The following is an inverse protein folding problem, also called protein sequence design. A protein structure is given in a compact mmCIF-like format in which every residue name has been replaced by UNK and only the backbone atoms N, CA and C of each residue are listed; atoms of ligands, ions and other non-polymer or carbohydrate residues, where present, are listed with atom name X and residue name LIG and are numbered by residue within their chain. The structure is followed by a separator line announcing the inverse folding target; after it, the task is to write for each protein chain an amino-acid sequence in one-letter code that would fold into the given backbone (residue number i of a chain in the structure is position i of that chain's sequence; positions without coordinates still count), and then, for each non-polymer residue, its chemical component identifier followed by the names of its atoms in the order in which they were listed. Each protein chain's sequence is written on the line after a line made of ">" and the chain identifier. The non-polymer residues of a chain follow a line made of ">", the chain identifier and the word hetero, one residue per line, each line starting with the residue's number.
data_IF_751593328041
#
_entry.id   IF_751593328041
#
_cell.length_a   1.000
_cell.length_b   1.000
_cell.length_c   1.000
_cell.angle_alpha   90.00
_cell.angle_beta   90.00
_cell.angle_gamma   90.00
#
_symmetry.space_group_name_H-M   'P 1'
#
loop_
_entity.id
_entity.type
_entity.pdbx_description
1 polymer ?
#
# COMPACT_ATOMS: atom_id res chain seq x y z
N UNK A 1 -20.45 36.51 15.65
CA UNK A 1 -19.86 36.52 14.22
C UNK A 1 -19.57 34.73 14.03
N UNK A 2 -19.83 34.08 13.54
CA UNK A 2 -19.30 32.81 13.30
C UNK A 2 -17.77 32.66 12.16
N UNK A 3 -16.57 32.65 12.52
CA UNK A 3 -15.56 32.57 11.90
C UNK A 3 -15.48 31.07 10.72
N UNK A 4 -16.09 31.36 9.91
CA UNK A 4 -15.68 29.97 8.93
C UNK A 4 -14.30 29.82 8.93
N UNK A 5 -13.58 29.18 9.33
CA UNK A 5 -12.41 28.83 9.62
C UNK A 5 -12.40 27.92 8.06
N UNK A 6 -12.42 28.69 6.61
CA UNK A 6 -11.65 27.69 5.70
C UNK A 6 -10.78 26.82 5.76
N UNK A 7 -10.45 25.30 6.15
CA UNK A 7 -9.73 25.08 6.02
C UNK A 7 -8.81 24.69 4.68
N UNK A 8 -7.42 25.17 5.14
CA UNK A 8 -6.67 25.27 3.77
C UNK A 8 -6.62 23.52 2.63
N UNK A 9 -7.39 23.54 1.94
CA UNK A 9 -6.97 21.94 1.09
C UNK A 9 -5.75 21.38 1.63
N UNK A 10 -5.17 21.13 1.86
CA UNK A 10 -3.51 20.67 2.39
C UNK A 10 -3.85 20.05 3.71
N UNK A 11 -4.68 21.42 5.00
CA UNK A 11 -4.84 20.48 5.85
C UNK A 11 -5.87 19.26 5.97
N UNK A 12 -7.12 19.49 5.32
CA UNK A 12 -7.86 18.16 5.12
C UNK A 12 -7.43 17.15 4.17
N UNK A 13 -6.27 17.10 3.15
CA UNK A 13 -5.89 16.03 2.89
C UNK A 13 -4.88 15.56 3.54
N UNK A 14 -4.09 16.20 4.45
CA UNK A 14 -3.27 15.64 5.63
C UNK A 14 -4.13 14.40 6.36
N UNK A 15 -5.27 15.42 6.80
CA UNK A 15 -6.22 14.86 7.91
C UNK A 15 -6.67 13.46 7.00
N UNK A 16 -7.01 13.10 5.93
CA UNK A 16 -7.82 12.06 5.11
C UNK A 16 -6.24 11.37 4.92
N UNK A 17 -5.41 11.58 4.43
CA UNK A 17 -4.38 10.98 4.36
C UNK A 17 -4.09 10.21 5.84
N UNK A 18 -4.14 10.68 7.01
CA UNK A 18 -4.01 9.94 8.14
C UNK A 18 -4.91 9.29 8.79
N UNK A 19 -6.08 9.31 8.22
CA UNK A 19 -7.28 8.36 8.76
C UNK A 19 -6.97 7.21 7.50
N UNK A 20 -6.33 7.00 6.23
CA UNK A 20 -6.28 5.90 5.33
C UNK A 20 -5.28 5.43 6.54
N UNK A 21 -4.04 5.68 6.92
CA UNK A 21 -3.00 5.19 7.35
C UNK A 21 -3.43 4.67 8.49
N UNK A 22 -3.95 5.12 9.38
CA UNK A 22 -4.58 4.79 10.52
C UNK A 22 -5.62 3.34 10.38
N UNK A 23 -6.15 3.30 9.28
CA UNK A 23 -7.23 2.21 8.90
C UNK A 23 -5.92 0.64 8.21
N UNK A 24 -4.79 1.07 8.05
CA UNK A 24 -3.94 0.24 7.46
C UNK A 24 -3.08 0.02 8.83
N UNK A 25 -3.18 0.59 9.92
CA UNK A 25 -2.65 0.41 11.52
C UNK A 25 -1.10 1.22 11.20
N UNK A 26 -0.92 1.58 10.44
CA UNK A 26 0.59 2.51 9.70
C UNK A 26 0.24 4.36 10.75
N UNK A 27 1.37 4.34 11.85
CA UNK A 27 1.48 5.63 12.49
C UNK A 27 2.20 6.65 10.95
N UNK A 28 1.34 7.96 11.26
CA UNK A 28 1.88 9.07 10.29
C UNK A 28 2.84 9.18 10.22
N UNK A 29 4.14 9.35 11.36
CA UNK A 29 5.21 9.37 11.02
C UNK A 29 6.11 8.39 10.27
N UNK A 30 5.68 7.19 10.65
CA UNK A 30 6.76 6.12 10.01
C UNK A 30 6.44 6.23 8.59
N UNK A 31 5.38 6.78 8.22
CA UNK A 31 4.69 6.86 6.37
C UNK A 31 5.93 8.27 6.50
N UNK A 32 5.86 9.35 6.82
CA UNK A 32 6.11 10.37 6.57
C UNK A 32 7.68 10.10 6.44
N UNK A 33 8.58 9.07 7.31
CA UNK A 33 10.19 8.67 7.55
C UNK A 33 10.14 8.06 6.16
N UNK A 34 9.49 6.84 5.91
CA UNK A 34 9.47 6.53 4.40
C UNK A 34 9.70 7.43 2.85
N UNK A 35 8.97 8.18 2.87
CA UNK A 35 8.77 9.03 2.20
C UNK A 35 9.86 9.91 2.22
N UNK A 36 10.38 10.53 3.63
CA UNK A 36 11.59 11.27 3.48
C UNK A 36 13.22 10.96 2.95
N UNK A 37 13.17 9.52 3.44
CA UNK A 37 14.15 8.86 3.53
C UNK A 37 14.54 7.74 2.04
N UNK A 38 13.76 7.31 1.25
CA UNK A 38 12.91 6.68 0.46
C UNK A 38 12.59 6.95 -1.14
N UNK A 39 11.87 8.55 -0.66
CA UNK A 39 11.02 8.92 -1.56
C UNK A 39 10.11 8.05 -2.81
N UNK A 40 10.86 6.79 -3.10
CA UNK A 40 10.21 6.24 -4.33
C UNK A 40 8.34 5.71 -4.38
N UNK A 41 8.25 4.48 -4.14
CA UNK A 41 6.74 4.40 -4.10
C UNK A 41 6.29 4.36 -2.98
N UNK A 42 6.49 5.25 -1.53
CA UNK A 42 5.98 6.10 -0.83
C UNK A 42 5.37 7.68 -1.03
N UNK A 43 5.86 7.96 -1.91
CA UNK A 43 5.50 9.02 -2.72
C UNK A 43 4.50 8.94 -3.70
N UNK A 44 4.62 7.85 -4.15
CA UNK A 44 3.40 7.39 -5.03
C UNK A 44 2.14 6.91 -4.12
N UNK A 45 2.71 6.43 -3.28
CA UNK A 45 1.54 6.17 -2.70
C UNK A 45 0.31 7.05 -2.30
N UNK A 46 1.42 8.21 -1.70
CA UNK A 46 1.18 9.44 -1.41
C UNK A 46 0.03 10.34 -1.68
N UNK A 47 0.54 10.16 -3.53
CA UNK A 47 -0.30 10.98 -4.07
C UNK A 47 -1.21 10.28 -4.78
N UNK A 48 -0.84 9.12 -5.47
CA UNK A 48 -2.35 8.25 -4.70
C UNK A 48 -3.42 8.45 -4.43
N UNK A 49 -3.12 8.46 -2.85
CA UNK A 49 -3.87 8.75 -1.94
C UNK A 49 -4.86 9.89 -2.13
N UNK A 50 -3.96 11.11 -2.58
CA UNK A 50 -4.72 12.15 -2.74
C UNK A 50 -5.93 12.75 -4.27
N UNK A 51 -5.26 11.70 -5.10
CA UNK A 51 -6.24 11.55 -6.39
C UNK A 51 -7.54 10.65 -5.97
N UNK A 52 -6.98 9.69 -5.68
CA UNK A 52 -8.62 8.67 -4.84
C UNK A 52 -9.84 9.87 -3.90
N UNK A 53 -9.31 10.55 -3.27
CA UNK A 53 -9.44 11.70 -2.40
C UNK A 53 -10.40 13.06 -3.44
N UNK A 54 -9.79 12.88 -4.54
CA UNK A 54 -10.54 14.46 -5.48
C UNK A 54 -11.76 13.52 -6.54
N UNK A 55 -11.09 12.14 -6.07
CA UNK A 55 -12.43 11.35 -7.04
C UNK A 55 -13.49 10.84 -5.97
N UNK A 56 -13.44 11.29 -4.86
CA UNK A 56 -14.69 10.98 -3.94
C UNK A 56 -14.52 9.68 -2.96
N UNK A 57 -13.50 8.92 -3.73
CA UNK A 57 -13.25 7.79 -2.53
C UNK A 57 -13.33 7.93 -1.29
N UNK A 58 -13.81 6.75 -0.93
CA UNK A 58 -13.85 6.70 0.72
C UNK A 58 -12.22 6.48 1.41
N UNK A 59 -11.99 6.42 2.51
CA UNK A 59 -11.19 6.04 3.31
C UNK A 59 -10.73 4.65 3.29
N UNK A 60 -12.25 4.02 3.39
CA UNK A 60 -12.30 2.49 3.94
C UNK A 60 -12.12 1.84 2.73
N UNK A 61 -12.48 2.63 1.42
CA UNK A 61 -12.18 1.92 -0.06
C UNK A 61 -10.66 1.78 -0.02
N UNK A 62 -9.74 3.05 -0.30
CA UNK A 62 -8.34 3.18 -0.24
C UNK A 62 -8.18 1.85 0.82
N UNK A 63 -7.47 2.16 2.09
CA UNK A 63 -7.25 1.54 3.12
C UNK A 63 -7.52 0.01 2.63
N UNK A 64 -8.54 -0.63 1.90
CA UNK A 64 -9.06 -1.53 1.97
C UNK A 64 -8.47 -2.38 0.12
N UNK A 65 -8.53 -1.30 -0.49
CA UNK A 65 -7.83 -1.62 -2.17
C UNK A 65 -6.69 -1.68 -1.68
N UNK A 66 -5.44 -0.92 -0.95
CA UNK A 66 -4.00 -1.41 -0.75
C UNK A 66 -4.00 -2.24 0.33
N UNK A 67 -4.83 -2.73 1.10
CA UNK A 67 -4.77 -3.95 1.95
C UNK A 67 -4.67 -5.01 1.08
N UNK A 68 -5.67 -5.11 -0.12
CA UNK A 68 -5.43 -6.19 -1.23
C UNK A 68 -4.83 -5.92 -2.33
N UNK A 69 -3.40 -4.65 -2.13
CA UNK A 69 -2.48 -4.97 -3.28
C UNK A 69 -1.29 -6.07 -2.65
N UNK A 70 -0.69 -6.31 -3.32
CA UNK A 70 0.66 -6.98 -3.05
C UNK A 70 1.78 -6.15 -2.07
N UNK A 71 1.21 -4.72 -2.32
CA UNK A 71 2.25 -3.52 -1.45
C UNK A 71 2.64 -4.30 0.19
N UNK A 72 4.02 -4.10 0.38
CA UNK A 72 4.53 -4.87 1.74
C UNK A 72 4.08 -3.10 2.48
N UNK A 73 3.22 -3.41 3.37
CA UNK A 73 3.17 -2.28 4.65
C UNK A 73 3.63 -2.63 5.91
N UNK A 74 3.91 -3.77 5.74
CA UNK A 74 4.96 -4.10 6.93
C UNK A 74 6.20 -3.24 7.13
N UNK A 75 6.82 -3.11 5.71
CA UNK A 75 7.91 -2.20 5.68
C UNK A 75 7.65 -1.30 6.15
N UNK A 76 6.65 -0.21 5.89
CA UNK A 76 6.32 1.03 5.79
C UNK A 76 6.21 1.26 7.74
N UNK A 77 5.58 0.03 8.26
CA UNK A 77 5.01 0.45 10.04
C UNK A 77 6.36 -0.10 10.58
N UNK A 78 7.63 -0.25 9.49
CA UNK A 78 8.77 -0.34 10.18
C UNK A 78 9.77 1.10 9.85
N UNK A 79 9.40 2.08 9.55
CA UNK A 79 10.07 2.62 8.73
C UNK A 79 10.74 2.48 7.42
N UNK A 80 10.82 1.08 6.79
CA UNK A 80 11.63 1.28 5.88
C UNK A 80 11.21 1.34 4.43
N UNK A 81 11.75 0.69 3.64
CA UNK A 81 11.45 1.19 1.84
C UNK A 81 10.41 0.26 1.32
N UNK A 82 9.05 1.03 0.76
CA UNK A 82 7.97 0.46 0.12
C UNK A 82 9.00 -0.14 -0.90
N UNK A 83 8.62 -1.87 -0.72
CA UNK A 83 9.12 -2.40 -1.77
C UNK A 83 8.06 -3.17 -2.56
N UNK A 84 7.94 -3.28 -3.73
CA UNK A 84 7.07 -4.23 -4.59
C UNK A 84 7.40 -5.60 -4.23
N UNK A 85 6.63 -6.91 -3.71
CA UNK A 85 7.16 -7.98 -3.80
C UNK A 85 6.33 -8.05 -5.12
N UNK A 86 6.97 -8.81 -5.74
CA UNK A 86 6.62 -9.09 -7.60
C UNK A 86 5.00 -10.43 -6.86
N UNK A 87 4.17 -10.47 -7.44
CA UNK A 87 3.20 -11.38 -7.61
C UNK A 87 4.07 -12.77 -7.69
N UNK A 88 3.91 -13.37 -6.49
CA UNK A 88 4.63 -14.85 -7.15
C UNK A 88 3.41 -15.39 -8.35
N UNK A 89 3.81 -14.98 -9.42
CA UNK A 89 3.45 -16.14 -10.41
C UNK A 89 3.70 -17.63 -10.14
N UNK A 90 2.68 -18.50 -8.97
CA UNK A 90 2.67 -19.03 -8.54
C UNK A 90 3.00 -20.52 -10.43
N UNK A 91 3.38 -20.30 -10.47
CA UNK A 91 4.11 -21.39 -11.93
C UNK A 91 3.73 -22.63 -10.99
N UNK A 92 2.50 -23.35 -11.92
CA UNK A 92 2.16 -24.07 -11.37
C UNK A 92 2.38 -25.65 -12.95
N UNK A 93 3.87 -25.52 -12.46
CA UNK A 93 4.27 -26.21 -13.35
C UNK A 93 5.01 -27.50 -12.54
N UNK A 94 4.63 -27.96 -11.17
CA UNK A 94 4.50 -29.43 -10.67
C UNK A 94 3.71 -30.53 -11.55
N UNK A 95 4.53 -30.57 -12.71
CA UNK A 95 4.39 -32.02 -14.04
C UNK A 95 5.01 -33.08 -12.76
N UNK A 96 3.81 -34.21 -12.54
CA UNK A 96 4.19 -35.18 -11.42
C UNK A 96 5.35 -36.03 -12.77
N UNK A 97 6.56 -36.06 -11.70
CA UNK A 97 7.48 -37.16 -12.74
C UNK A 97 6.69 -38.36 -12.51
N UNK A 98 6.77 -39.19 -13.67
CA UNK A 98 6.06 -40.57 -14.08
C UNK A 98 7.52 -41.12 -13.92
N UNK A 99 7.85 -41.79 -12.96
CA UNK A 99 8.73 -42.87 -12.86
C UNK A 99 8.16 -44.42 -13.64
N UNK A 100 9.20 -44.43 -14.55
CA UNK A 100 8.99 -45.35 -15.99
C UNK A 100 9.81 -46.20 -15.58
N UNK A 101 9.31 -47.22 -14.09
CA UNK A 101 10.39 -48.86 -13.98
C UNK A 101 10.57 -49.05 -15.32
N UNK A 102 12.20 -49.21 -15.83
CA UNK A 102 12.41 -49.90 -17.00
C UNK A 102 12.45 -51.33 -16.43
N UNK A 103 11.67 -52.23 -16.55
CA UNK A 103 11.42 -53.79 -16.33
C UNK A 103 12.27 -54.53 -17.59
N UNK A 104 13.79 -54.47 -17.57
CA UNK A 104 14.43 -55.38 -18.37
C UNK A 104 14.49 -56.69 -18.15
N UNK A 105 14.50 -57.68 -19.44
CA UNK A 105 14.01 -59.12 -19.39
C UNK A 105 15.34 -59.98 -18.90
#
# INVERSE_FOLDING_TARGET
>A
MKTIVKSSPEKESRIFEAQVLKLLHIEQWHFNYSIDQYKGYAILLRNWIKDCRKQGQTTFDIANTIRKSSLALESISQGEALCFHPIAVIETSTLPQIHVNALSK
#
